data_IF_841794648007
#
_entry.id   IF_841794648007
#
_cell.length_a   1.000
_cell.length_b   1.000
_cell.length_c   1.000
_cell.angle_alpha   90.00
_cell.angle_beta   90.00
_cell.angle_gamma   90.00
#
_symmetry.space_group_name_H-M   'P 1'
#
loop_
_entity.id
_entity.type
_entity.pdbx_description
1 polymer ?
#
# COMPACT_ATOMS: atom_id res chain seq x y z
N UNK A 1 5.02 -42.83 13.62
CA UNK A 1 4.10 -42.25 13.43
C UNK A 1 3.92 -41.05 14.13
N UNK A 2 4.24 -39.76 13.82
CA UNK A 2 4.69 -38.74 14.43
C UNK A 2 4.01 -37.81 13.44
N UNK A 3 3.26 -36.79 13.60
CA UNK A 3 2.40 -35.80 12.29
C UNK A 3 3.78 -34.14 11.89
N UNK A 4 3.58 -34.84 10.64
CA UNK A 4 4.62 -33.77 9.68
C UNK A 4 4.04 -32.27 9.85
N UNK A 5 4.14 -31.28 10.82
CA UNK A 5 4.18 -29.95 10.69
C UNK A 5 4.88 -29.20 10.02
N UNK A 6 4.23 -28.69 8.27
CA UNK A 6 5.31 -27.60 7.83
C UNK A 6 6.03 -26.69 8.59
N UNK A 7 6.67 -25.64 7.61
CA UNK A 7 6.87 -24.67 8.20
C UNK A 7 6.22 -23.29 7.91
N UNK A 8 5.80 -22.52 8.78
CA UNK A 8 4.93 -21.39 9.27
C UNK A 8 5.51 -20.53 8.41
N UNK A 9 5.64 -19.60 7.09
CA UNK A 9 6.11 -18.93 6.48
C UNK A 9 5.59 -16.81 6.62
N UNK A 10 5.62 -16.59 7.45
CA UNK A 10 5.39 -15.36 8.01
C UNK A 10 5.78 -14.46 6.88
N UNK A 11 5.23 -13.72 5.91
CA UNK A 11 5.21 -13.04 5.13
C UNK A 11 5.05 -11.62 5.51
N UNK A 12 5.78 -11.13 5.69
CA UNK A 12 6.55 -9.37 6.24
C UNK A 12 7.19 -8.67 5.60
N UNK A 13 6.52 -7.51 5.29
CA UNK A 13 7.36 -6.86 4.43
C UNK A 13 8.11 -5.51 5.66
N UNK A 14 9.77 -5.68 5.30
CA UNK A 14 10.51 -5.07 6.71
C UNK A 14 11.03 -3.95 6.11
N UNK A 15 10.45 -2.62 6.25
CA UNK A 15 10.61 -1.21 6.14
C UNK A 15 12.43 -1.16 7.07
N UNK A 16 13.33 -1.38 6.27
CA UNK A 16 14.32 -1.05 7.19
C UNK A 16 15.16 0.20 7.95
N UNK A 17 14.98 0.75 8.49
CA UNK A 17 16.11 2.30 8.79
C UNK A 17 16.72 1.94 9.95
N UNK A 18 18.38 1.67 9.15
CA UNK A 18 19.53 1.55 9.96
C UNK A 18 20.13 2.94 10.99
N UNK A 19 20.13 2.69 11.86
CA UNK A 19 21.12 3.67 12.30
C UNK A 19 22.64 3.85 12.01
N UNK A 20 23.13 4.66 12.34
CA UNK A 20 24.52 4.67 11.98
C UNK A 20 25.89 4.78 13.34
N UNK A 21 26.71 4.34 13.28
CA UNK A 21 27.59 4.77 13.86
C UNK A 21 28.85 5.43 13.61
N UNK A 22 29.14 6.87 14.00
CA UNK A 22 29.78 7.81 13.32
C UNK A 22 31.63 7.59 13.45
N UNK A 23 32.02 7.37 12.34
CA UNK A 23 33.35 7.59 12.11
C UNK A 23 33.48 8.68 10.69
N UNK A 24 34.61 9.46 11.54
CA UNK A 24 34.67 10.91 10.87
C UNK A 24 35.56 10.32 9.17
N UNK A 25 35.01 10.56 8.40
CA UNK A 25 35.93 11.32 6.77
C UNK A 25 35.20 11.42 5.68
N UNK A 26 35.10 12.52 4.82
CA UNK A 26 34.32 13.05 3.99
C UNK A 26 34.48 11.69 2.43
N UNK A 27 33.17 11.13 2.61
CA UNK A 27 32.49 11.02 1.01
C UNK A 27 31.14 9.86 1.67
N UNK A 28 30.50 10.91 1.63
CA UNK A 28 28.65 10.05 2.01
C UNK A 28 28.26 9.46 1.08
N UNK A 29 28.88 7.62 0.85
CA UNK A 29 28.25 6.55 0.60
C UNK A 29 27.23 6.54 1.15
N UNK A 30 25.58 6.49 0.17
CA UNK A 30 24.92 5.79 0.71
C UNK A 30 24.56 5.03 0.54
N UNK A 31 24.67 3.90 1.63
CA UNK A 31 24.49 2.13 1.13
C UNK A 31 23.08 2.13 1.53
N UNK A 32 22.49 1.39 0.65
CA UNK A 32 21.16 0.37 1.33
C UNK A 32 21.66 -0.99 0.64
N UNK A 33 21.73 -1.84 1.82
CA UNK A 33 22.33 -2.69 2.52
C UNK A 33 21.24 -3.59 2.43
N UNK A 34 20.32 -4.44 1.17
CA UNK A 34 19.28 -5.12 1.27
C UNK A 34 20.62 -6.99 1.93
N UNK A 35 20.20 -7.40 3.38
CA UNK A 35 20.62 -8.40 3.57
C UNK A 35 19.46 -9.55 3.26
N UNK A 36 19.31 -10.44 2.31
CA UNK A 36 18.74 -11.53 1.70
C UNK A 36 19.41 -12.61 3.20
N UNK A 37 19.24 -13.36 4.18
CA UNK A 37 19.96 -14.62 4.97
C UNK A 37 18.81 -15.88 4.02
N UNK A 38 19.43 -16.57 3.53
CA UNK A 38 18.46 -17.80 3.06
C UNK A 38 19.64 -18.54 3.80
N UNK A 39 18.66 -19.56 4.83
CA UNK A 39 19.39 -20.84 5.37
C UNK A 39 19.83 -21.75 4.20
N UNK A 40 20.84 -21.69 3.90
CA UNK A 40 21.85 -22.65 3.40
C UNK A 40 23.33 -22.47 3.34
N UNK A 41 23.97 -23.18 4.54
CA UNK A 41 25.36 -22.93 4.67
C UNK A 41 25.99 -23.16 3.77
N UNK A 42 26.43 -22.13 2.95
CA UNK A 42 27.92 -22.01 1.97
C UNK A 42 27.65 -20.75 1.37
N UNK A 43 28.86 -20.00 1.78
CA UNK A 43 29.41 -18.62 0.54
C UNK A 43 28.60 -17.39 0.74
N UNK A 44 29.19 -16.39 1.44
CA UNK A 44 28.56 -15.05 1.30
C UNK A 44 29.18 -14.42 0.34
N UNK A 45 28.83 -13.57 -0.76
CA UNK A 45 29.07 -13.07 -1.68
C UNK A 45 28.22 -11.61 -1.43
N UNK A 46 29.55 -10.71 -1.34
CA UNK A 46 29.22 -9.30 -1.41
C UNK A 46 28.96 -8.33 -2.89
N UNK A 47 27.77 -8.51 -3.07
CA UNK A 47 28.19 -7.83 -4.29
C UNK A 47 27.95 -5.96 -4.10
N UNK A 48 28.67 -4.97 -4.44
CA UNK A 48 28.23 -3.79 -4.49
C UNK A 48 27.66 -3.31 -5.61
N UNK A 49 26.47 -2.93 -5.65
CA UNK A 49 26.34 -2.08 -7.09
C UNK A 49 26.50 -0.67 -6.72
N UNK A 50 27.47 0.00 -7.59
CA UNK A 50 27.70 1.21 -7.54
C UNK A 50 27.30 2.21 -8.81
N UNK A 51 26.20 2.69 -8.78
CA UNK A 51 25.63 3.60 -9.42
C UNK A 51 26.33 5.44 -9.45
N UNK A 52 27.99 5.68 -10.17
CA UNK A 52 28.19 7.01 -10.39
C UNK A 52 27.43 7.37 -11.33
N UNK A 53 26.71 8.86 -11.00
CA UNK A 53 26.83 9.96 -11.52
C UNK A 53 26.46 11.12 -10.90
N UNK A 54 27.86 11.80 -11.00
CA UNK A 54 27.94 13.29 -10.89
C UNK A 54 26.48 13.99 -11.50
N UNK A 55 25.95 14.96 -10.57
CA UNK A 55 25.91 15.97 -10.92
C UNK A 55 24.66 16.39 -9.77
N UNK A 56 25.16 17.21 -8.93
CA UNK A 56 23.98 17.96 -8.14
C UNK A 56 24.10 19.30 -8.21
N UNK A 57 23.10 19.76 -9.42
CA UNK A 57 22.74 20.83 -9.64
C UNK A 57 21.44 21.40 -8.73
N UNK A 58 21.25 22.34 -8.08
CA UNK A 58 19.89 23.23 -7.42
C UNK A 58 18.57 22.78 -8.28
N UNK A 59 18.17 21.92 -8.12
CA UNK A 59 16.50 21.75 -8.75
C UNK A 59 15.95 23.07 -8.85
N UNK A 60 16.52 23.82 -10.17
CA UNK A 60 15.30 24.68 -10.42
C UNK A 60 14.66 23.94 -11.97
N UNK A 61 13.56 23.60 -12.23
CA UNK A 61 12.94 22.42 -13.25
C UNK A 61 13.25 21.09 -13.31
N UNK A 62 12.86 20.42 -12.48
CA UNK A 62 12.39 18.44 -12.42
C UNK A 62 11.94 18.28 -13.58
N UNK A 63 12.39 17.24 -14.93
CA UNK A 63 11.93 16.92 -15.91
C UNK A 63 11.32 15.48 -16.09
N UNK A 64 10.76 15.83 -16.79
CA UNK A 64 10.11 14.30 -16.89
C UNK A 64 10.84 13.07 -17.63
N UNK A 65 12.54 13.63 -18.36
CA UNK A 65 13.25 12.58 -18.23
C UNK A 65 13.85 12.28 -16.81
N UNK A 66 14.08 13.02 -16.36
CA UNK A 66 15.15 13.01 -15.25
C UNK A 66 14.10 12.09 -13.91
N UNK A 67 12.73 12.09 -13.56
CA UNK A 67 11.75 11.08 -13.40
C UNK A 67 11.76 10.16 -13.53
N UNK A 68 11.41 9.97 -15.00
CA UNK A 68 11.69 8.17 -16.06
C UNK A 68 13.35 7.65 -16.28
N UNK A 69 14.35 8.74 -15.75
CA UNK A 69 15.38 8.03 -15.44
C UNK A 69 16.15 7.37 -14.24
N UNK A 70 15.11 7.42 -13.39
CA UNK A 70 15.00 6.85 -11.68
C UNK A 70 14.48 5.88 -11.42
N UNK A 71 12.90 6.08 -12.27
CA UNK A 71 11.42 5.32 -12.17
C UNK A 71 10.86 4.86 -12.88
N UNK A 72 11.55 5.07 -13.99
CA UNK A 72 10.89 4.73 -15.33
C UNK A 72 9.41 5.53 -15.37
N UNK A 73 8.65 4.36 -15.45
CA UNK A 73 6.95 4.65 -15.66
C UNK A 73 5.82 4.70 -14.13
N UNK A 74 6.68 4.32 -13.28
CA UNK A 74 6.36 3.99 -11.98
C UNK A 74 5.10 5.18 -11.28
N UNK A 75 6.08 6.36 -11.20
CA UNK A 75 5.56 7.58 -10.58
C UNK A 75 4.48 8.31 -11.79
N UNK A 76 4.48 7.80 -12.47
CA UNK A 76 2.95 8.06 -13.82
C UNK A 76 2.13 7.72 -13.71
N UNK A 77 2.23 6.20 -13.55
CA UNK A 77 1.12 5.33 -12.73
C UNK A 77 0.73 5.81 -11.48
N UNK A 78 1.24 6.06 -10.28
CA UNK A 78 1.21 6.38 -9.04
C UNK A 78 0.76 7.66 -9.41
N UNK A 79 0.72 8.30 -10.13
CA UNK A 79 0.03 10.39 -10.30
C UNK A 79 -1.31 10.00 -11.21
N UNK A 80 -1.36 8.66 -11.75
CA UNK A 80 -2.60 8.76 -12.37
C UNK A 80 -3.77 7.87 -11.29
N UNK A 81 -3.31 7.39 -10.56
CA UNK A 81 -4.04 6.69 -9.11
C UNK A 81 -4.30 7.67 -8.27
N UNK A 82 -3.33 8.59 -7.99
CA UNK A 82 -3.64 9.81 -7.02
C UNK A 82 -4.83 11.01 -7.72
N UNK A 83 -4.98 11.05 -8.93
CA UNK A 83 -5.70 11.91 -9.77
C UNK A 83 -6.91 11.17 -9.31
N UNK A 84 -7.02 10.23 -9.66
CA UNK A 84 -8.72 9.05 -9.20
C UNK A 84 -8.74 9.23 -8.18
N UNK A 85 -7.86 9.24 -7.06
CA UNK A 85 -8.68 9.04 -5.55
C UNK A 85 -8.46 10.60 -4.94
N UNK A 86 -8.14 11.81 -5.43
CA UNK A 86 -7.92 12.99 -4.34
C UNK A 86 -8.93 13.35 -5.40
N UNK A 87 -9.70 13.30 -6.53
CA UNK A 87 -10.70 13.91 -7.64
C UNK A 87 -11.85 14.82 -6.96
N UNK A 88 -11.97 14.44 -5.52
CA UNK A 88 -13.13 15.10 -4.86
C UNK A 88 -12.66 15.63 -3.42
N UNK A 89 -11.22 15.97 -3.59
CA UNK A 89 -10.45 16.35 -2.46
C UNK A 89 -10.28 17.73 -2.71
N UNK A 90 -10.45 18.87 -1.40
CA UNK A 90 -10.58 19.79 -2.18
C UNK A 90 -9.33 20.65 -1.83
N UNK A 91 -8.65 20.24 -1.05
CA UNK A 91 -6.94 20.62 -0.97
C UNK A 91 -5.89 20.35 -2.40
N UNK A 92 -6.27 19.36 -3.04
CA UNK A 92 -5.70 19.19 -3.94
C UNK A 92 -6.47 19.67 -5.36
N UNK A 93 -7.48 20.45 -4.90
CA UNK A 93 -7.76 20.68 -6.33
C UNK A 93 -7.17 22.07 -7.82
N UNK A 94 -6.70 22.43 -6.87
CA UNK A 94 -5.84 23.46 -7.57
C UNK A 94 -4.66 22.94 -8.35
N UNK A 95 -3.93 21.54 -7.75
CA UNK A 95 -3.08 21.09 -8.34
C UNK A 95 -3.23 19.92 -8.99
N UNK A 96 -4.35 19.56 -9.44
CA UNK A 96 -5.43 18.50 -10.15
C UNK A 96 -5.97 18.62 -11.71
N UNK A 97 -5.17 17.81 -12.71
CA UNK A 97 -4.62 16.85 -12.43
C UNK A 97 -3.24 16.72 -12.43
N UNK A 98 -2.50 15.78 -11.76
CA UNK A 98 -1.34 15.74 -11.79
C UNK A 98 -0.39 14.81 -12.59
N UNK A 99 0.88 15.24 -12.88
CA UNK A 99 1.64 14.41 -13.71
C UNK A 99 2.85 13.56 -12.97
N UNK A 100 3.69 13.12 -13.86
CA UNK A 100 4.94 12.74 -12.88
C UNK A 100 6.22 13.63 -12.39
N UNK A 101 5.70 15.49 -13.05
CA UNK A 101 6.27 16.29 -12.55
C UNK A 101 6.03 17.07 -11.29
N UNK A 102 4.69 17.40 -11.86
CA UNK A 102 3.82 18.29 -10.96
C UNK A 102 3.42 17.43 -9.65
N UNK A 103 3.68 16.54 -10.00
CA UNK A 103 3.28 15.39 -8.67
C UNK A 103 4.37 15.99 -7.37
N UNK A 104 5.56 16.16 -7.57
CA UNK A 104 6.77 16.28 -6.91
C UNK A 104 6.81 17.66 -6.51
N UNK A 105 6.26 18.58 -7.31
CA UNK A 105 5.69 20.02 -7.35
C UNK A 105 4.99 20.48 -6.00
N UNK A 106 4.02 19.64 -5.94
CA UNK A 106 3.06 20.08 -4.90
C UNK A 106 2.80 18.65 -4.10
N UNK A 107 3.78 18.67 -3.66
CA UNK A 107 4.10 17.81 -2.21
C UNK A 107 5.68 18.79 -1.79
N UNK A 108 6.41 19.32 -2.66
CA UNK A 108 7.71 20.54 -2.46
C UNK A 108 6.84 21.47 -1.53
N UNK A 109 5.19 21.86 -2.26
CA UNK A 109 4.41 22.97 -2.22
C UNK A 109 3.83 22.45 -0.67
N UNK A 110 3.95 21.15 -0.10
CA UNK A 110 3.15 20.46 0.70
C UNK A 110 1.59 20.31 1.01
N UNK A 111 0.91 20.92 -0.15
CA UNK A 111 -0.43 20.73 -0.34
C UNK A 111 -1.10 19.24 -0.29
N UNK A 112 0.11 19.09 -1.47
CA UNK A 112 -0.65 17.43 -1.85
C UNK A 112 0.03 16.27 -0.90
N UNK A 113 0.71 16.48 -0.02
CA UNK A 113 1.10 15.88 1.51
C UNK A 113 -0.02 16.57 2.64
N UNK A 114 -0.48 17.43 2.73
CA UNK A 114 -1.73 17.60 3.42
C UNK A 114 -3.47 17.10 2.74
N UNK A 115 -3.14 17.32 1.19
CA UNK A 115 -4.12 16.13 0.68
C UNK A 115 -4.32 15.05 0.63
N UNK A 116 -3.13 13.99 1.02
CA UNK A 116 -2.89 12.95 1.14
C UNK A 116 -3.30 12.82 2.67
N UNK A 117 -3.14 13.36 3.46
CA UNK A 117 -3.52 13.11 5.16
C UNK A 117 -5.56 12.95 4.89
N UNK A 118 -5.69 13.98 4.14
CA UNK A 118 -7.31 13.81 3.84
C UNK A 118 -7.85 12.92 3.10
N UNK A 119 -7.37 12.38 1.86
CA UNK A 119 -6.96 10.84 1.33
C UNK A 119 -7.34 9.45 2.35
N UNK A 120 -6.43 9.45 2.92
CA UNK A 120 -6.04 8.47 4.53
C UNK A 120 -7.34 8.57 5.02
N UNK A 121 -7.51 10.06 6.05
CA UNK A 121 -8.49 9.79 7.28
C UNK A 121 -9.03 11.12 6.60
N UNK A 122 -10.62 11.27 6.04
CA UNK A 122 -11.12 12.60 5.55
C UNK A 122 -11.35 13.51 6.49
N UNK A 123 -11.38 14.89 6.31
CA UNK A 123 -11.32 15.97 7.43
C UNK A 123 -10.89 16.19 8.64
N UNK A 124 -9.35 15.50 8.27
CA UNK A 124 -8.53 15.90 9.17
C UNK A 124 -7.97 16.98 8.87
N UNK A 125 -7.60 17.75 7.42
CA UNK A 125 -7.20 18.98 7.75
C UNK A 125 -8.24 19.70 6.95
N UNK A 126 -8.54 21.15 7.54
CA UNK A 126 -9.20 22.56 7.27
C UNK A 126 -8.79 22.95 5.89
N UNK A 127 -9.09 23.52 4.44
CA UNK A 127 -8.51 24.48 3.67
C UNK A 127 -7.86 25.44 4.38
N UNK A 128 -8.62 25.95 5.79
CA UNK A 128 -7.80 27.06 6.44
C UNK A 128 -6.55 27.33 7.05
N UNK A 129 -5.96 25.54 7.43
CA UNK A 129 -4.99 25.25 7.83
C UNK A 129 -3.82 25.08 6.84
N UNK A 130 -4.07 25.49 5.73
CA UNK A 130 -2.97 24.81 4.78
C UNK A 130 -3.33 26.36 4.39
N UNK A 131 -1.57 26.66 3.74
CA UNK A 131 -1.66 27.82 3.46
C UNK A 131 -1.66 27.15 1.17
N UNK A 132 -2.58 27.91 0.45
CA UNK A 132 -2.70 28.17 -0.25
C UNK A 132 -1.47 28.06 -1.66
N UNK A 133 -2.01 27.50 -2.69
CA UNK A 133 -0.76 27.97 -4.18
C UNK A 133 -1.22 29.76 -4.30
N UNK A 134 -2.45 29.81 -4.50
CA UNK A 134 -2.45 31.52 -4.74
C UNK A 134 -1.60 32.05 -3.48
N UNK A 135 -1.85 31.71 -2.38
CA UNK A 135 -1.25 32.61 -1.94
C UNK A 135 0.60 32.18 -1.84
N UNK A 136 0.72 31.31 -1.79
CA UNK A 136 2.00 30.80 -2.57
C UNK A 136 2.70 31.54 -3.25
N UNK A 137 2.01 31.59 -4.62
CA UNK A 137 2.64 32.24 -5.39
C UNK A 137 2.74 34.21 -5.59
N UNK A 138 1.68 34.14 -4.33
CA UNK A 138 1.42 36.23 -4.17
C UNK A 138 2.56 36.74 -3.33
N UNK A 139 3.44 36.00 -2.51
CA UNK A 139 4.29 35.76 -1.65
C UNK A 139 6.14 36.31 -1.71
N UNK A 140 6.14 37.26 -1.41
CA UNK A 140 8.08 37.00 -1.39
C UNK A 140 8.67 35.53 -1.45
N UNK A 141 9.74 35.36 -2.55
CA UNK A 141 10.44 33.98 -2.43
C UNK A 141 10.43 33.23 -1.20
N UNK A 142 10.93 34.15 -0.03
CA UNK A 142 11.47 33.79 0.88
C UNK A 142 10.32 33.43 2.43
N UNK A 143 9.50 34.03 1.86
CA UNK A 143 8.25 33.45 2.67
C UNK A 143 7.93 32.31 2.12
N UNK A 144 7.56 32.51 0.57
CA UNK A 144 6.66 31.47 0.06
C UNK A 144 7.37 30.09 0.37
N UNK A 145 8.68 30.32 0.83
CA UNK A 145 9.36 29.22 1.03
C UNK A 145 9.13 28.43 2.50
N UNK A 146 9.23 29.55 3.31
CA UNK A 146 8.80 29.13 5.02
C UNK A 146 7.41 28.71 5.03
N UNK A 147 6.41 29.21 3.71
CA UNK A 147 5.14 28.67 4.18
C UNK A 147 4.74 27.27 3.49
N UNK A 148 5.97 27.14 2.38
CA UNK A 148 5.80 25.43 2.13
C UNK A 148 6.53 24.19 3.05
N UNK A 149 7.35 24.90 3.80
CA UNK A 149 7.91 24.05 5.04
C UNK A 149 6.82 23.93 5.93
N UNK A 150 6.11 24.89 6.39
CA UNK A 150 5.26 24.71 7.28
C UNK A 150 4.14 23.97 6.93
N UNK A 151 3.47 23.81 5.30
CA UNK A 151 2.95 23.27 4.96
C UNK A 151 3.54 21.38 4.64
N UNK A 152 4.55 21.43 4.44
CA UNK A 152 5.08 20.19 4.72
C UNK A 152 5.43 19.31 5.94
N UNK A 153 5.46 20.25 7.23
CA UNK A 153 5.56 19.96 8.34
C UNK A 153 4.51 19.16 9.04
N UNK A 154 3.32 20.28 8.23
CA UNK A 154 1.59 19.69 8.96
C UNK A 154 1.54 18.54 8.35
N UNK A 155 2.05 18.53 6.99
CA UNK A 155 1.92 16.74 6.34
C UNK A 155 2.53 15.94 7.07
N UNK A 156 3.82 15.75 7.21
CA UNK A 156 4.40 15.01 7.42
C UNK A 156 4.02 14.56 9.15
N UNK A 157 3.92 15.12 10.07
CA UNK A 157 3.49 15.14 11.19
C UNK A 157 1.70 14.17 11.44
N UNK A 158 1.11 14.83 10.26
CA UNK A 158 -0.52 14.24 10.34
C UNK A 158 -0.25 12.30 9.58
N UNK A 159 0.63 12.49 8.38
CA UNK A 159 1.14 10.93 7.82
C UNK A 159 1.89 10.02 8.71
N UNK A 160 2.39 10.47 9.79
CA UNK A 160 2.86 9.12 10.61
C UNK A 160 2.11 8.91 10.90
N UNK A 161 1.11 8.99 12.02
CA UNK A 161 0.08 8.18 12.75
C UNK A 161 -0.81 7.97 11.88
N UNK A 162 -1.09 8.12 11.01
CA UNK A 162 -2.15 7.75 9.54
C UNK A 162 -1.08 6.17 9.21
N UNK A 163 0.05 5.84 9.46
CA UNK A 163 0.97 4.40 8.79
C UNK A 163 2.02 4.67 8.46
N UNK A 164 2.70 6.04 8.09
CA UNK A 164 3.29 6.48 7.14
C UNK A 164 4.36 6.70 7.58
N UNK A 165 5.87 5.64 7.37
CA UNK A 165 7.05 5.52 8.12
C UNK A 165 7.82 6.95 7.60
N UNK A 166 7.80 7.91 8.05
CA UNK A 166 8.43 9.03 7.70
C UNK A 166 9.90 8.89 8.98
N UNK A 167 10.95 9.53 8.34
CA UNK A 167 11.98 10.42 8.66
C UNK A 167 12.00 11.28 8.65
N UNK A 168 11.20 12.46 9.74
CA UNK A 168 10.89 13.73 8.58
C UNK A 168 12.55 14.36 8.81
N UNK A 169 13.30 14.25 9.56
CA UNK A 169 13.94 15.37 9.96
C UNK A 169 15.33 14.89 8.66
N UNK A 170 15.01 13.20 8.06
CA UNK A 170 16.38 13.01 7.02
C UNK A 170 15.72 13.12 5.70
N UNK A 171 14.45 13.50 5.41
CA UNK A 171 13.86 13.81 4.57
C UNK A 171 13.68 14.87 4.10
N UNK A 172 13.69 16.15 5.21
CA UNK A 172 13.66 17.25 5.10
C UNK A 172 15.00 18.16 4.85
N UNK A 173 16.24 17.07 5.35
CA UNK A 173 17.84 17.50 5.35
C UNK A 173 18.08 17.32 3.52
N UNK A 174 17.69 15.96 3.07
CA UNK A 174 17.27 15.54 1.72
C UNK A 174 16.83 16.42 0.70
N UNK A 175 15.76 17.34 1.18
CA UNK A 175 14.95 17.99 0.26
C UNK A 175 16.04 19.39 0.14
N UNK A 176 16.85 20.03 1.61
CA UNK A 176 17.46 20.92 1.35
C UNK A 176 19.15 20.66 0.53
N UNK A 177 18.97 19.18 0.60
CA UNK A 177 20.44 18.75 -0.41
C UNK A 177 19.68 18.78 -2.28
N UNK A 178 18.53 19.29 -2.15
CA UNK A 178 17.83 19.35 -3.49
C UNK A 178 17.49 17.71 -4.20
N UNK A 179 17.46 17.39 -3.34
CA UNK A 179 16.97 15.45 -3.18
C UNK A 179 15.06 15.38 -3.40
N UNK A 180 15.10 15.81 -4.35
CA UNK A 180 12.85 16.04 -4.51
C UNK A 180 12.43 14.33 -4.54
N UNK A 181 13.29 13.22 -4.54
CA UNK A 181 12.96 11.67 -4.79
C UNK A 181 13.08 11.58 -3.04
N UNK A 182 13.46 11.98 -2.26
CA UNK A 182 13.33 11.48 -0.71
C UNK A 182 11.70 11.34 -0.38
N UNK A 183 10.69 12.00 -1.25
CA UNK A 183 9.50 12.19 -1.10
C UNK A 183 8.62 10.70 -1.88
N UNK A 184 9.29 10.24 -2.71
CA UNK A 184 8.84 8.59 -3.57
C UNK A 184 8.31 8.18 -2.00
N UNK A 185 9.12 7.26 -1.68
CA UNK A 185 8.74 6.69 -0.53
C UNK A 185 7.84 6.95 0.43
N UNK A 186 7.01 7.83 0.45
CA UNK A 186 6.11 8.53 1.13
C UNK A 186 4.35 8.37 0.20
N UNK A 187 4.85 8.37 -1.82
CA UNK A 187 4.08 8.32 -2.23
C UNK A 187 3.80 6.94 -1.99
N UNK A 188 4.23 5.95 -2.69
CA UNK A 188 4.45 4.07 -2.59
C UNK A 188 3.58 3.80 -1.15
N UNK A 189 3.60 4.45 0.07
CA UNK A 189 2.79 3.88 1.08
C UNK A 189 2.00 4.22 1.63
N UNK A 190 1.28 5.90 0.96
CA UNK A 190 0.02 6.03 0.84
C UNK A 190 -0.82 5.83 -0.34
N UNK A 191 -0.15 5.00 -1.08
CA UNK A 191 -0.69 3.87 -1.98
C UNK A 191 -0.68 3.17 -1.84
N UNK A 192 -0.19 2.30 -1.06
CA UNK A 192 -0.89 0.36 -0.65
C UNK A 192 -1.59 0.77 0.76
N UNK A 193 -1.52 2.18 1.60
CA UNK A 193 -2.68 2.34 2.63
C UNK A 193 -3.96 2.51 1.96
N UNK A 194 -3.93 3.39 0.75
CA UNK A 194 -5.23 3.55 -0.39
C UNK A 194 -5.75 2.73 -0.61
N UNK A 195 -5.06 1.41 -1.42
CA UNK A 195 -5.38 0.22 -1.75
C UNK A 195 -5.56 -0.32 -1.11
N UNK A 196 -4.15 -1.57 -0.94
CA UNK A 196 -4.82 -3.06 0.14
C UNK A 196 -4.51 -2.46 1.48
N UNK A 197 -4.16 -1.33 1.87
CA UNK A 197 -4.92 -0.96 2.90
C UNK A 197 -6.08 -1.24 3.68
N UNK A 198 -6.95 -0.37 2.63
CA UNK A 198 -8.23 -1.26 2.38
C UNK A 198 -8.84 -2.60 2.46
N UNK A 199 -8.05 -3.27 2.05
CA UNK A 199 -8.67 -4.90 2.10
C UNK A 199 -8.59 -5.28 3.99
N UNK A 200 -9.86 -4.79 4.53
CA UNK A 200 -10.39 -5.54 5.87
C UNK A 200 -11.58 -4.96 5.57
N UNK A 201 -12.07 -5.90 7.17
CA UNK A 201 -13.37 -6.66 7.29
C UNK A 201 -14.67 -5.40 7.44
N UNK A 202 -13.73 -4.25 8.12
CA UNK A 202 -14.88 -2.99 8.80
C UNK A 202 -14.97 -2.41 6.96
N UNK A 203 -14.36 -2.57 6.16
CA UNK A 203 -14.44 -1.66 4.81
C UNK A 203 -15.32 -2.87 4.36
N UNK A 204 -15.17 -3.72 4.02
CA UNK A 204 -15.61 -4.75 3.32
C UNK A 204 -15.95 -5.90 3.91
N UNK A 205 -16.85 -5.92 4.58
CA UNK A 205 -17.76 -6.77 5.24
C UNK A 205 -18.02 -8.49 4.21
N UNK A 206 -18.45 -8.47 3.32
CA UNK A 206 -18.42 -8.79 1.91
C UNK A 206 -17.31 -9.99 2.11
N UNK A 207 -15.65 -9.23 2.68
CA UNK A 207 -14.74 -10.41 2.52
C UNK A 207 -15.12 -12.09 3.39
N UNK A 208 -15.93 -11.67 4.82
CA UNK A 208 -16.14 -12.58 5.08
C UNK A 208 -16.30 -13.79 4.91
N UNK A 209 -17.37 -13.86 3.46
CA UNK A 209 -17.77 -15.32 2.64
C UNK A 209 -16.57 -15.64 2.04
N UNK A 210 -15.44 -15.33 2.22
CA UNK A 210 -14.37 -16.07 1.39
C UNK A 210 -13.50 -17.03 1.71
N UNK A 211 -14.21 -17.33 3.50
CA UNK A 211 -13.62 -18.32 4.31
C UNK A 211 -14.94 -19.06 4.39
N UNK A 212 -14.45 -20.83 4.03
CA UNK A 212 -15.77 -21.53 4.47
C UNK A 212 -15.45 -21.58 5.53
N UNK A 213 -16.35 -22.79 6.07
CA UNK A 213 -16.56 -23.60 7.33
C UNK A 213 -16.03 -23.35 8.75
N UNK A 214 -16.23 -21.78 9.28
CA UNK A 214 -15.55 -21.57 10.55
C UNK A 214 -16.70 -21.84 11.46
N UNK A 215 -16.21 -22.29 12.29
CA UNK A 215 -17.49 -23.06 13.19
C UNK A 215 -16.91 -22.54 14.70
N UNK A 216 -15.78 -22.79 14.91
CA UNK A 216 -15.83 -22.38 15.85
C UNK A 216 -14.73 -21.00 16.18
N UNK A 217 -14.75 -20.01 17.50
CA UNK A 217 -14.34 -19.21 17.87
C UNK A 217 -12.39 -18.96 17.47
N UNK A 218 -11.76 -20.14 17.52
CA UNK A 218 -10.50 -19.63 17.01
C UNK A 218 -10.36 -20.03 15.46
N UNK A 219 -10.71 -20.43 14.98
CA UNK A 219 -11.00 -20.28 13.39
C UNK A 219 -11.44 -18.66 12.97
N UNK A 220 -12.13 -18.27 13.94
CA UNK A 220 -12.88 -17.13 13.60
C UNK A 220 -11.56 -16.19 13.61
N UNK A 221 -10.80 -16.04 14.78
CA UNK A 221 -9.67 -15.71 15.30
C UNK A 221 -8.84 -15.15 14.08
N UNK A 222 -8.37 -16.59 13.91
CA UNK A 222 -7.13 -17.05 12.40
C UNK A 222 -7.73 -16.15 10.91
N UNK A 223 -9.08 -16.45 10.84
CA UNK A 223 -10.22 -15.27 9.88
C UNK A 223 -9.52 -13.86 9.82
N UNK A 224 -9.96 -13.21 11.24
CA UNK A 224 -9.47 -11.90 11.51
C UNK A 224 -7.96 -11.63 11.51
N UNK A 225 -7.23 -12.33 11.93
CA UNK A 225 -5.82 -12.48 11.46
C UNK A 225 -5.09 -12.54 10.33
N UNK A 226 -6.10 -12.90 9.31
CA UNK A 226 -5.48 -12.66 7.58
C UNK A 226 -4.96 -11.32 7.52
N UNK A 227 -3.73 -11.24 7.14
CA UNK A 227 -2.96 -10.13 6.09
C UNK A 227 -3.68 -9.39 5.53
N UNK A 228 -3.56 -8.29 4.87
CA UNK A 228 -4.57 -7.49 4.04
C UNK A 228 -4.14 -8.18 2.71
N UNK A 229 -2.54 -7.93 1.89
CA UNK A 229 -2.40 -8.60 1.01
C UNK A 229 -2.87 -10.20 0.47
N UNK A 230 -2.95 -10.77 1.86
CA UNK A 230 -3.39 -12.23 2.07
C UNK A 230 -4.85 -12.61 1.47
N UNK A 231 -5.81 -11.39 1.71
CA UNK A 231 -7.15 -11.49 1.60
C UNK A 231 -7.38 -11.21 0.27
N UNK A 232 -6.83 -10.15 -0.07
CA UNK A 232 -6.36 -10.09 -2.23
C UNK A 232 -6.45 -10.91 -2.72
N UNK A 233 -5.17 -11.74 -1.86
CA UNK A 233 -4.90 -13.10 -3.03
C UNK A 233 -6.15 -13.79 -2.41
N UNK A 234 -6.30 -13.85 -1.56
CA UNK A 234 -7.74 -14.96 -1.21
C UNK A 234 -8.89 -14.63 -2.09
N UNK A 235 -9.43 -13.85 -2.41
CA UNK A 235 -10.13 -13.25 -3.45
C UNK A 235 -10.08 -13.96 -4.77
N UNK A 236 -8.65 -13.40 -5.44
CA UNK A 236 -8.47 -13.57 -6.73
C UNK A 236 -8.72 -15.24 -6.84
N UNK A 237 -7.89 -15.95 -6.27
CA UNK A 237 -8.01 -17.82 -6.02
C UNK A 237 -10.00 -17.73 -5.97
N UNK A 238 -10.27 -16.98 -5.10
CA UNK A 238 -11.96 -17.36 -4.89
C UNK A 238 -12.39 -17.51 -6.41
N UNK A 239 -12.01 -16.24 -7.24
CA UNK A 239 -12.86 -15.99 -8.65
C UNK A 239 -12.02 -17.09 -9.65
N UNK A 240 -10.67 -17.57 -9.71
CA UNK A 240 -10.36 -18.57 -9.89
C UNK A 240 -10.97 -19.85 -9.89
N UNK A 241 -11.54 -20.31 -8.83
CA UNK A 241 -12.22 -21.31 -8.39
C UNK A 241 -13.90 -21.51 -8.98
N UNK A 242 -14.30 -20.11 -8.89
CA UNK A 242 -15.65 -19.98 -9.52
C UNK A 242 -15.72 -19.93 -11.08
N UNK A 243 -14.60 -19.57 -11.73
CA UNK A 243 -13.89 -19.49 -13.25
C UNK A 243 -13.63 -21.24 -13.81
N UNK A 244 -13.16 -21.99 -13.06
CA UNK A 244 -13.71 -23.26 -12.78
C UNK A 244 -12.16 -23.66 -13.52
N UNK A 245 -10.58 -22.67 -13.20
CA UNK A 245 -9.37 -23.33 -13.16
C UNK A 245 -8.53 -23.23 -12.03
N UNK A 246 -7.55 -24.17 -11.95
CA UNK A 246 -6.69 -24.72 -11.14
C UNK A 246 -5.69 -23.47 -11.23
N UNK A 247 -5.62 -22.25 -11.62
CA UNK A 247 -4.63 -21.34 -11.49
C UNK A 247 -4.81 -20.84 -9.58
N UNK A 248 -3.53 -20.74 -9.26
CA UNK A 248 -3.51 -20.26 -7.70
C UNK A 248 -2.42 -19.03 -7.43
N UNK A 249 -2.88 -18.04 -7.04
CA UNK A 249 -1.83 -17.13 -6.50
C UNK A 249 -1.53 -16.97 -4.94
N UNK A 250 -0.12 -16.88 -4.98
CA UNK A 250 0.45 -17.01 -3.70
C UNK A 250 0.82 -15.83 -3.61
N UNK A 251 1.53 -14.98 -4.03
CA UNK A 251 2.29 -13.99 -4.15
C UNK A 251 1.81 -12.71 -5.06
N UNK A 252 1.44 -12.05 -5.00
CA UNK A 252 1.97 -10.92 -5.56
C UNK A 252 3.34 -10.59 -6.73
N UNK A 253 3.49 -11.09 -7.83
CA UNK A 253 4.77 -11.18 -8.16
C UNK A 253 4.49 -11.97 -9.54
N UNK A 254 5.52 -13.08 -9.77
CA UNK A 254 6.16 -14.06 -11.17
C UNK A 254 4.85 -14.77 -11.58
N UNK A 255 3.66 -15.15 -10.72
CA UNK A 255 2.19 -15.78 -10.64
C UNK A 255 1.29 -14.66 -11.56
N UNK A 256 1.93 -13.55 -11.54
CA UNK A 256 0.61 -12.51 -12.40
C UNK A 256 1.54 -12.38 -14.01
N UNK A 257 3.04 -12.88 -14.18
CA UNK A 257 3.65 -12.43 -15.24
C UNK A 257 3.02 -12.53 -16.45
N UNK A 258 2.74 -13.35 -16.75
CA UNK A 258 1.96 -14.35 -18.16
C UNK A 258 0.67 -14.01 -18.24
N UNK A 259 0.00 -13.24 -17.32
CA UNK A 259 -1.09 -12.46 -17.70
C UNK A 259 -2.30 -13.78 -17.49
N UNK A 260 -1.81 -14.80 -17.28
CA UNK A 260 -3.02 -15.95 -17.46
C UNK A 260 -4.04 -15.61 -16.01
N UNK A 261 -3.65 -15.25 -14.93
CA UNK A 261 -4.08 -14.25 -13.76
C UNK A 261 -5.35 -13.44 -14.13
N UNK A 262 -4.57 -12.38 -14.54
CA UNK A 262 -5.48 -11.54 -14.95
C UNK A 262 -6.21 -11.95 -16.18
N UNK A 263 -6.20 -11.93 -17.16
CA UNK A 263 -6.96 -12.65 -18.54
C UNK A 263 -8.49 -13.08 -17.95
N UNK A 264 -8.04 -14.48 -16.56
CA UNK A 264 -9.11 -15.21 -16.03
C UNK A 264 -9.94 -14.12 -15.53
N UNK A 265 -8.96 -13.80 -14.29
CA UNK A 265 -9.77 -13.13 -13.40
C UNK A 265 -11.17 -11.72 -13.92
N UNK A 266 -10.71 -10.79 -15.00
CA UNK A 266 -11.22 -9.88 -15.86
C UNK A 266 -12.74 -10.70 -16.48
N UNK A 267 -12.28 -11.65 -16.78
CA UNK A 267 -13.72 -12.64 -17.65
C UNK A 267 -14.13 -13.18 -16.28
N UNK A 268 -13.96 -13.70 -15.59
CA UNK A 268 -14.83 -14.10 -13.95
C UNK A 268 -15.81 -12.56 -13.45
N UNK A 269 -15.33 -11.91 -13.48
CA UNK A 269 -15.50 -10.28 -12.34
C UNK A 269 -16.46 -9.38 -13.65
N UNK A 270 -16.53 -10.00 -14.54
CA UNK A 270 -17.13 -9.12 -15.90
C UNK A 270 -18.59 -9.39 -16.24
N UNK A 271 -19.66 -8.31 -15.79
CA UNK A 271 -20.80 -8.78 -15.66
C UNK A 271 -21.21 -9.51 -17.22
N UNK A 272 -22.50 -10.54 -17.01
CA UNK A 272 -22.69 -10.85 -18.30
C UNK A 272 -22.92 -10.00 -19.57
N UNK A 273 -23.13 -8.56 -19.34
CA UNK A 273 -23.64 -7.62 -19.77
C UNK A 273 -22.67 -6.78 -21.06
N UNK A 274 -21.91 -6.53 -20.21
CA UNK A 274 -20.65 -6.23 -20.68
C UNK A 274 -19.21 -7.26 -21.40
N UNK A 275 -19.60 -8.56 -21.11
CA UNK A 275 -18.99 -9.53 -21.41
C UNK A 275 -18.26 -9.57 -22.74
N UNK A 276 -19.52 -9.22 -24.02
CA UNK A 276 -19.75 -9.06 -25.30
C UNK A 276 -18.30 -8.14 -25.84
N UNK A 277 -18.05 -6.95 -25.06
CA UNK A 277 -17.13 -6.13 -25.48
C UNK A 277 -15.61 -6.40 -25.05
N UNK A 278 -15.24 -7.33 -24.10
CA UNK A 278 -14.15 -8.04 -23.95
C UNK A 278 -13.51 -8.61 -24.56
N UNK A 279 -12.28 -8.81 -24.98
CA UNK A 279 -11.43 -9.37 -25.96
C UNK A 279 -11.50 -10.68 -25.09
N UNK A 280 -11.93 -12.13 -25.49
CA UNK A 280 -11.68 -13.34 -25.19
C UNK A 280 -10.42 -13.90 -24.33
N UNK A 281 -10.50 -14.73 -23.24
CA UNK A 281 -9.41 -15.33 -22.74
C UNK A 281 -8.37 -15.83 -23.40
N UNK A 282 -8.76 -16.58 -24.66
CA UNK A 282 -7.57 -17.24 -25.69
C UNK A 282 -6.88 -16.36 -26.35
N UNK A 283 -7.65 -14.91 -26.98
CA UNK A 283 -7.20 -13.95 -27.31
C UNK A 283 -6.40 -13.50 -26.79
N UNK A 284 -6.29 -13.20 -25.56
CA UNK A 284 -5.62 -12.49 -24.46
C UNK A 284 -4.39 -13.04 -24.48
N UNK A 285 -4.55 -14.28 -24.02
CA UNK A 285 -3.11 -15.23 -23.97
C UNK A 285 -3.15 -16.02 -25.17
N UNK A 286 -2.80 -15.47 -26.40
CA UNK A 286 -2.20 -15.39 -27.39
C UNK A 286 -0.80 -15.96 -27.35
N UNK A 287 0.27 -16.98 -28.47
CA UNK A 287 1.68 -17.27 -27.72
C UNK A 287 2.34 -15.67 -28.46
N UNK A 288 2.20 -14.48 -28.03
CA UNK A 288 3.10 -13.44 -28.05
C UNK A 288 3.74 -13.13 -26.51
N UNK A 289 4.80 -11.90 -26.95
CA UNK A 289 5.34 -11.79 -25.46
C UNK A 289 4.61 -11.38 -24.92
N UNK A 290 4.84 -11.29 -23.29
CA UNK A 290 4.24 -10.78 -22.37
C UNK A 290 3.78 -9.47 -21.82
N UNK A 291 4.22 -8.41 -22.38
CA UNK A 291 3.87 -7.00 -22.80
C UNK A 291 2.87 -6.71 -23.58
N UNK A 292 2.53 -8.06 -24.62
CA UNK A 292 1.29 -7.74 -26.03
C UNK A 292 0.43 -8.22 -24.82
N UNK A 293 0.74 -9.55 -24.20
CA UNK A 293 -0.97 -9.52 -23.47
C UNK A 293 -1.10 -8.74 -22.33
N UNK A 294 0.07 -8.34 -22.16
CA UNK A 294 -0.71 -7.11 -20.39
C UNK A 294 -1.24 -5.86 -21.38
N UNK A 295 -0.86 -5.54 -22.92
CA UNK A 295 -1.92 -4.66 -23.26
C UNK A 295 -3.55 -4.78 -23.49
N UNK A 296 -3.51 -6.26 -23.84
CA UNK A 296 -4.57 -6.58 -23.86
C UNK A 296 -5.42 -6.67 -22.94
N UNK A 297 -4.47 -7.42 -21.63
CA UNK A 297 -5.22 -7.32 -20.23
C UNK A 297 -5.88 -5.75 -19.85
N UNK A 298 -4.79 -4.89 -19.95
CA UNK A 298 -5.12 -3.29 -19.61
C UNK A 298 -6.07 -2.38 -20.30
N UNK A 299 -6.32 -3.00 -21.95
CA UNK A 299 -7.35 -2.63 -22.72
C UNK A 299 -8.70 -3.07 -22.24
N UNK A 300 -8.55 -4.62 -22.09
CA UNK A 300 -9.81 -5.40 -21.40
C UNK A 300 -10.29 -4.60 -19.78
N UNK A 301 -9.41 -3.95 -18.72
CA UNK A 301 -9.75 -2.94 -17.57
C UNK A 301 -9.94 -1.95 -18.01
N UNK A 302 -9.90 -1.11 -18.84
CA UNK A 302 -10.21 -0.34 -19.37
C UNK A 302 -11.49 -0.37 -20.08
N UNK A 303 -11.85 -1.30 -20.92
CA UNK A 303 -13.71 -1.60 -21.32
C UNK A 303 -14.34 -1.67 -20.08
N UNK A 304 -14.12 -2.21 -18.96
CA UNK A 304 -14.72 -2.59 -17.65
C UNK A 304 -15.04 -1.17 -16.78
N UNK A 305 -13.94 0.30 -17.06
CA UNK A 305 -14.09 1.76 -16.59
C UNK A 305 -13.48 1.15 -15.19
N UNK A 306 -12.54 0.04 -15.70
CA UNK A 306 -11.21 0.15 -14.01
C UNK A 306 -9.85 1.07 -14.45
N UNK A 307 -9.45 1.48 -13.39
CA UNK A 307 -8.49 2.59 -14.16
C UNK A 307 -6.93 2.20 -14.64
N UNK A 308 -6.68 2.57 -15.31
CA UNK A 308 -5.34 2.37 -15.99
C UNK A 308 -4.06 2.62 -15.22
N UNK A 309 -3.89 2.08 -14.14
CA UNK A 309 -2.85 2.62 -13.33
C UNK A 309 -1.51 1.85 -13.07
N UNK A 310 -1.67 1.16 -13.99
CA UNK A 310 -0.31 0.53 -14.74
C UNK A 310 0.34 0.18 -16.09
N UNK A 311 1.36 0.02 -16.38
CA UNK A 311 1.84 -0.13 -17.79
C UNK A 311 2.14 -1.82 -18.00
N UNK A 312 1.71 -1.56 -19.19
CA UNK A 312 1.90 -3.52 -19.77
C UNK A 312 3.77 -4.02 -18.89
N UNK A 313 4.53 -3.12 -19.10
CA UNK A 313 5.87 -3.38 -18.25
C UNK A 313 6.05 -3.96 -16.87
N UNK A 314 5.04 -3.43 -16.17
CA UNK A 314 4.92 -3.77 -14.47
C UNK A 314 3.97 -5.04 -14.56
N UNK A 315 3.07 -5.47 -15.45
CA UNK A 315 2.71 -6.70 -15.55
C UNK A 315 3.74 -7.75 -15.77
N UNK A 316 4.39 -7.31 -17.19
CA UNK A 316 5.04 -8.55 -17.46
C UNK A 316 6.35 -9.06 -16.71
N UNK A 317 6.98 -7.96 -16.07
CA UNK A 317 8.38 -7.98 -15.14
C UNK A 317 7.38 -7.92 -13.06
N UNK A 318 6.69 -8.14 -13.24
CA UNK A 318 5.83 -7.99 -11.86
C UNK A 318 6.77 -9.23 -10.65
N UNK A 319 7.72 -10.05 -11.21
CA UNK A 319 8.41 -11.09 -10.68
C UNK A 319 9.98 -10.72 -10.57
N UNK A 320 10.24 -10.23 -11.57
CA UNK A 320 11.53 -9.15 -11.66
C UNK A 320 11.91 -8.67 -10.69
N UNK A 321 13.59 -8.85 -10.13
CA UNK A 321 14.06 -7.94 -8.81
C UNK A 321 13.39 -7.62 -7.64
N UNK A 322 12.70 -8.41 -7.04
CA UNK A 322 11.81 -7.98 -5.82
C UNK A 322 12.22 -7.38 -4.57
N UNK A 323 13.74 -8.31 -4.69
CA UNK A 323 14.91 -7.52 -3.31
C UNK A 323 15.12 -5.79 -3.91
N UNK A 324 14.48 -5.68 -4.65
CA UNK A 324 14.98 -4.21 -5.54
C UNK A 324 13.92 -2.85 -5.32
N UNK A 325 14.29 -2.17 -4.81
CA UNK A 325 12.97 -0.49 -4.70
C UNK A 325 12.01 -0.57 -6.30
N UNK A 326 12.56 -0.98 -7.56
CA UNK A 326 12.20 -0.51 -8.42
C UNK A 326 11.31 -2.14 -8.60
N UNK A 327 11.25 -3.23 -7.94
CA UNK A 327 10.59 -4.68 -7.73
C UNK A 327 9.32 -4.38 -6.90
N UNK A 328 9.69 -3.50 -5.83
CA UNK A 328 8.78 -3.13 -4.38
C UNK A 328 7.95 -2.39 -5.14
N UNK A 329 8.00 -1.33 -6.42
CA UNK A 329 7.45 -0.84 -6.91
C UNK A 329 6.24 -1.49 -7.59
N UNK A 330 7.10 -2.20 -8.42
CA UNK A 330 5.90 -2.72 -9.72
C UNK A 330 5.08 -3.95 -8.76
N UNK A 331 5.30 -4.98 -7.58
CA UNK A 331 4.24 -5.59 -6.69
C UNK A 331 3.42 -4.57 -5.94
N UNK A 332 3.52 -2.84 -5.33
CA UNK A 332 2.91 -2.94 -5.31
C UNK A 332 1.98 -1.88 -6.56
N UNK A 333 2.39 -1.67 -7.54
CA UNK A 333 1.49 -0.95 -8.26
C UNK A 333 0.44 -2.54 -9.12
N UNK A 334 1.26 -3.40 -9.11
CA UNK A 334 0.04 -4.90 -9.32
C UNK A 334 -0.99 -5.26 -8.31
N UNK A 335 -0.55 -5.18 -7.56
CA UNK A 335 -1.58 -5.02 -6.23
C UNK A 335 -2.28 -3.78 -6.31
N UNK A 336 -1.98 -2.99 -5.87
CA UNK A 336 -2.94 -1.46 -6.22
C UNK A 336 -3.92 -1.75 -7.82
N UNK A 337 -3.39 -2.42 -8.75
CA UNK A 337 -4.25 -2.71 -9.88
C UNK A 337 -5.29 -3.70 -9.65
N UNK A 338 -5.08 -5.36 -8.76
CA UNK A 338 -6.01 -5.92 -8.13
C UNK A 338 -7.31 -5.64 -6.99
N UNK A 339 -6.29 -4.76 -6.62
CA UNK A 339 -7.37 -3.55 -5.52
C UNK A 339 -8.41 -2.97 -6.18
N UNK A 340 -8.05 -2.36 -7.47
CA UNK A 340 -8.91 -1.74 -8.42
C UNK A 340 -9.77 -2.57 -9.29
N UNK A 341 -9.59 -3.67 -9.79
CA UNK A 341 -10.88 -4.81 -9.70
C UNK A 341 -11.37 -5.23 -8.79
N UNK A 342 -11.03 -5.56 -7.78
CA UNK A 342 -12.07 -5.99 -6.69
C UNK A 342 -12.59 -4.84 -6.21
N UNK A 343 -12.04 -3.48 -6.21
CA UNK A 343 -13.24 -2.51 -6.06
C UNK A 343 -13.92 -2.07 -6.32
N UNK A 344 -13.78 -2.14 -8.46
CA UNK A 344 -14.91 -2.46 -8.77
C UNK A 344 -15.94 -3.23 -9.12
N UNK A 345 -15.24 -4.37 -8.82
CA UNK A 345 -16.20 -5.94 -8.75
C UNK A 345 -16.16 -6.81 -8.20
N UNK A 346 -15.93 -6.98 -6.95
CA UNK A 346 -16.06 -7.67 -5.86
C UNK A 346 -16.55 -9.39 -6.29
N UNK A 347 -18.09 -9.52 -6.44
CA UNK A 347 -18.20 -10.59 -7.14
C UNK A 347 -18.41 -11.52 -6.06
N UNK A 348 -18.64 -11.62 -4.83
CA UNK A 348 -18.72 -12.36 -4.04
C UNK A 348 -20.18 -13.01 -4.11
N UNK A 349 -20.04 -14.36 -4.31
CA UNK A 349 -21.31 -14.87 -3.51
C UNK A 349 -21.72 -15.02 -2.09
N UNK A 350 -22.91 -13.37 -1.76
CA UNK A 350 -22.95 -13.56 -0.07
C UNK A 350 -24.28 -14.63 -0.40
N UNK A 351 -24.25 -15.38 0.31
CA UNK A 351 -25.51 -16.43 0.66
C UNK A 351 -26.79 -15.45 0.82
N UNK A 352 -28.11 -15.74 0.29
CA UNK A 352 -29.05 -14.98 0.50
C UNK A 352 -30.01 -15.41 2.08
N UNK A 353 -29.50 -14.56 2.74
CA UNK A 353 -30.49 -14.69 4.21
C UNK A 353 -31.27 -15.22 3.16
N UNK A 354 -32.18 -16.05 3.84
CA UNK A 354 -34.12 -16.22 4.51
C UNK A 354 -33.86 -14.59 5.19
N UNK A 355 -35.04 -13.52 4.39
CA UNK A 355 -35.17 -12.27 5.66
C UNK A 355 -35.31 -13.35 7.23
N UNK A 356 -34.62 -12.67 8.14
CA UNK A 356 -34.63 -13.06 9.52
C UNK A 356 -36.01 -12.75 9.55
N UNK A 357 -36.98 -14.08 9.65
CA UNK A 357 -37.82 -13.77 10.70
C UNK A 357 -37.30 -13.51 12.15
N UNK A 358 -38.02 -12.95 12.75
CA UNK A 358 -38.06 -11.91 14.20
C UNK A 358 -38.01 -13.18 14.71
N UNK A 359 -37.11 -14.25 14.75
CA UNK A 359 -36.27 -15.22 16.06
C UNK A 359 -35.72 -14.29 17.31
N UNK A 360 -36.75 -14.05 18.17
CA UNK A 360 -36.28 -13.25 19.09
C UNK A 360 -35.55 -14.79 19.66
N UNK A 361 -34.31 -14.20 20.39
CA UNK A 361 -33.73 -14.79 21.42
C UNK A 361 -31.90 -15.25 21.08
N UNK A 362 -31.58 -15.03 20.10
CA UNK A 362 -30.01 -15.37 19.23
C UNK A 362 -28.43 -14.37 19.02
N UNK A 363 -29.40 -12.99 19.10
CA UNK A 363 -28.32 -11.95 19.08
C UNK A 363 -28.28 -11.23 20.10
N UNK A 364 -26.72 -10.71 20.36
CA UNK A 364 -26.25 -9.99 21.44
C UNK A 364 -25.55 -10.88 22.53
N UNK A 365 -25.17 -11.78 22.53
CA UNK A 365 -23.79 -12.03 23.62
C UNK A 365 -22.92 -12.19 23.44
N UNK A 366 -22.16 -11.34 21.99
CA UNK A 366 -20.92 -10.74 22.36
C UNK A 366 -20.58 -9.85 23.74
N UNK A 367 -20.21 -10.86 24.95
CA UNK A 367 -20.52 -9.54 26.43
C UNK A 367 -20.69 -8.27 25.89
N UNK A 368 -21.61 -8.06 26.33
CA UNK A 368 -21.89 -6.53 26.52
C UNK A 368 -20.74 -5.75 27.53
N UNK A 369 -20.80 -6.81 28.73
CA UNK A 369 -19.74 -6.31 29.38
C UNK A 369 -18.00 -5.83 28.52
N UNK A 370 -17.96 -6.43 27.36
CA UNK A 370 -16.01 -6.51 27.04
C UNK A 370 -16.65 -5.23 26.42
N UNK A 371 -18.04 -5.31 25.50
CA UNK A 371 -18.32 -3.33 24.62
C UNK A 371 -18.20 -2.97 25.64
N UNK A 372 -19.10 -2.62 26.53
CA UNK A 372 -18.95 -2.11 27.93
C UNK A 372 -17.29 -1.37 28.60
N UNK A 373 -16.59 -2.36 28.83
CA UNK A 373 -15.40 -2.32 29.49
C UNK A 373 -14.62 -1.49 28.29
N UNK A 374 -14.24 -1.93 27.00
CA UNK A 374 -13.77 -0.95 25.48
C UNK A 374 -14.04 0.08 25.82
N UNK A 375 -16.13 0.47 25.79
CA UNK A 375 -16.44 2.01 25.96
C UNK A 375 -15.85 2.52 27.32
N UNK A 376 -15.78 2.03 27.80
CA UNK A 376 -15.65 2.58 29.33
C UNK A 376 -13.72 2.80 29.18
N UNK A 377 -13.08 1.65 28.55
CA UNK A 377 -11.51 2.29 28.29
C UNK A 377 -11.32 3.49 27.45
N UNK A 378 -12.49 3.64 26.60
CA UNK A 378 -12.68 4.60 25.80
C UNK A 378 -12.75 5.85 26.58
N UNK A 379 -13.90 5.79 27.62
CA UNK A 379 -14.63 6.96 28.14
C UNK A 379 -13.04 7.91 28.75
N UNK A 380 -11.94 7.03 29.39
CA UNK A 380 -10.76 7.53 29.39
C UNK A 380 -9.86 8.29 28.26
N UNK A 381 -10.50 8.82 27.35
CA UNK A 381 -10.01 9.59 26.26
C UNK A 381 -8.99 8.90 25.09
N UNK A 382 -9.01 7.63 24.76
CA UNK A 382 -8.67 6.87 24.08
C UNK A 382 -9.60 6.45 23.04
N UNK A 383 -9.99 7.11 21.69
CA UNK A 383 -10.66 6.37 20.88
C UNK A 383 -10.02 5.45 20.24
N UNK A 384 -10.38 4.12 19.41
CA UNK A 384 -10.01 3.14 18.50
C UNK A 384 -8.61 3.91 17.51
N UNK A 385 -9.47 5.28 17.00
CA UNK A 385 -8.47 6.06 16.04
C UNK A 385 -7.17 6.40 17.26
N UNK A 386 -7.37 6.68 18.05
CA UNK A 386 -6.44 7.43 19.40
C UNK A 386 -5.33 5.94 19.14
N UNK A 387 -5.81 5.09 19.34
CA UNK A 387 -5.31 3.94 19.72
C UNK A 387 -3.93 3.68 18.61
N UNK A 388 -4.96 3.65 17.55
CA UNK A 388 -4.51 3.12 16.14
C UNK A 388 -3.32 3.96 15.62
N UNK A 389 -3.36 5.63 15.91
CA UNK A 389 -2.21 6.61 15.67
C UNK A 389 -1.24 6.18 17.02
N UNK A 390 -1.54 6.27 17.89
CA UNK A 390 0.09 5.78 18.93
C UNK A 390 0.34 4.81 18.42
N UNK A 391 -0.02 3.13 18.17
CA UNK A 391 0.60 2.09 17.52
C UNK A 391 1.10 2.52 16.07
N UNK A 392 0.48 3.21 15.43
CA UNK A 392 1.76 3.58 14.09
C UNK A 392 2.51 4.61 14.13
N UNK A 393 2.36 5.47 15.62
CA UNK A 393 4.09 6.39 15.67
C UNK A 393 5.27 5.35 16.08
N UNK A 394 5.21 4.21 15.89
CA UNK A 394 6.15 3.55 15.90
C UNK A 394 6.65 3.01 15.26
N UNK A 395 6.25 3.10 13.56
CA UNK A 395 6.78 2.75 12.12
C UNK A 395 6.72 1.04 12.63
N UNK A 396 5.30 0.45 12.83
CA UNK A 396 5.48 -0.75 12.51
C UNK A 396 5.51 -1.09 10.78
N UNK A 397 5.60 -2.36 10.76
CA UNK A 397 5.94 -3.00 9.28
C UNK A 397 5.09 -3.24 8.28
N UNK A 398 3.97 -3.09 9.14
CA UNK A 398 2.26 -3.37 8.43
C UNK A 398 1.52 -1.98 9.47
N UNK A 399 1.64 -0.83 8.89
CA UNK A 399 0.71 -0.14 9.85
C UNK A 399 -0.65 -0.69 9.89
N UNK A 400 -1.21 0.09 11.10
CA UNK A 400 -2.43 -0.75 11.80
C UNK A 400 -3.71 0.02 11.30
N UNK A 401 -4.56 -0.72 10.74
CA UNK A 401 -5.70 0.39 10.29
C UNK A 401 -7.08 0.11 10.99
N UNK A 402 -7.10 -1.41 11.43
CA UNK A 402 -8.29 -1.85 12.58
C UNK A 402 -7.89 -3.09 13.30
N UNK A 403 -8.03 -2.61 14.53
CA UNK A 403 -7.73 -2.89 16.19
C UNK A 403 -8.10 -4.44 16.30
N UNK A 404 -9.20 -4.76 15.48
CA UNK A 404 -10.08 -6.14 15.45
C UNK A 404 -9.35 -7.04 14.77
N UNK A 405 -8.79 -6.36 13.45
CA UNK A 405 -7.54 -7.83 12.73
C UNK A 405 -6.19 -7.58 13.28
N UNK A 406 -6.15 -6.36 12.69
CA UNK A 406 -3.85 -6.15 13.16
C UNK A 406 -3.15 -6.92 13.86
N UNK A 407 -4.15 -6.82 14.73
CA UNK A 407 -3.19 -7.27 16.31
C UNK A 407 -3.42 -8.67 16.77
N UNK A 408 -4.65 -9.43 15.73
CA UNK A 408 -4.82 -10.81 16.20
C UNK A 408 -3.53 -11.53 15.65
N UNK A 409 -2.57 -11.25 15.22
CA UNK A 409 -1.34 -11.83 14.83
C UNK A 409 -0.35 -11.46 15.73
N UNK A 410 -0.23 -10.65 16.94
CA UNK A 410 -0.05 -10.15 17.78
C UNK A 410 2.08 -9.67 17.16
N UNK A 411 2.22 -9.43 15.85
CA UNK A 411 3.12 -9.02 15.32
C UNK A 411 3.67 -7.59 15.77
N UNK A 412 2.20 -6.71 14.77
CA UNK A 412 1.82 -5.18 15.76
C UNK A 412 3.08 -5.11 17.11
N UNK A 413 2.13 -6.08 17.58
CA UNK A 413 2.50 -5.49 19.24
C UNK A 413 4.16 -5.92 19.80
N UNK A 414 4.57 -6.82 19.22
CA UNK A 414 5.90 -7.25 19.26
C UNK A 414 6.75 -6.01 19.23
N UNK A 415 6.81 -5.48 17.48
CA UNK A 415 7.53 -4.28 16.98
C UNK A 415 7.40 -2.94 17.79
N UNK A 416 5.72 -2.70 18.50
CA UNK A 416 5.83 -1.82 19.42
C UNK A 416 6.63 -2.14 20.63
N UNK A 417 6.19 -3.16 21.05
CA UNK A 417 7.10 -3.84 22.42
C UNK A 417 8.63 -3.52 22.63
N UNK A 418 9.47 -3.79 21.36
CA UNK A 418 10.78 -3.84 20.87
C UNK A 418 11.35 -2.54 20.85
N UNK A 419 10.02 -1.53 20.07
CA UNK A 419 10.44 -0.07 20.16
C UNK A 419 10.48 0.61 21.24
N UNK A 420 10.03 0.34 22.15
CA UNK A 420 9.39 0.99 23.65
C UNK A 420 10.68 0.21 24.45
N UNK A 421 11.20 -0.80 24.12
CA UNK A 421 12.05 -1.53 25.48
C UNK A 421 13.26 -1.90 23.98
N UNK A 422 14.20 -1.80 23.88
CA UNK A 422 15.12 -2.38 22.84
C UNK A 422 15.62 -3.87 23.56
N UNK A 423 15.64 -4.52 22.62
CA UNK A 423 16.26 -6.14 23.37
C UNK A 423 14.62 -6.82 23.67
N UNK A 424 13.73 -6.35 23.98
CA UNK A 424 12.83 -7.38 24.99
C UNK A 424 11.78 -8.41 23.55
N UNK A 425 12.33 -8.11 22.53
CA UNK A 425 11.29 -9.29 22.16
C UNK A 425 12.51 -10.19 21.15
N UNK A 426 12.57 -11.30 22.08
CA UNK A 426 13.41 -12.70 21.22
C UNK A 426 12.53 -12.85 19.87
N UNK A 427 13.21 -12.44 18.83
CA UNK A 427 13.30 -12.87 17.58
C UNK A 427 13.85 -14.11 17.13
N UNK A 428 13.09 -14.67 16.59
CA UNK A 428 14.17 -16.33 16.28
C UNK A 428 14.96 -15.56 14.90
N UNK A 429 16.64 -16.34 15.29
CA UNK A 429 17.56 -15.50 14.47
C UNK A 429 16.98 -16.87 13.18
#
# INVERSE_FOLDING_TARGET
MSPTSGPDVINGWKIVTTEETVVESYSLETTMTVTTEYSDGTKTQSKTCTTTKKDSSVVTGLTTKQVHSVYGQDISCISKQLNLMLKDNSLAADYLPVDEVSLYTGMLDGILLCAMVNLLQPDTIDLSAVTRRSDLNNCPPENAEQLKIQNRNLGFCLLKPLGVSIDSLKVQEMLEKGCVFALTSILIQVLRLTTIGRMNFKEHEVLVYLFDGWSNPEEAREILATGREEMLLRWVNYQMKQAGTDLEVKEVGKSLADCSIYANLLWAVCPIAKRGALMPIGDVLKPDSFVTRAERVISNASKLNIADVITPQHIAHAGEETDTIAGLHRVSLNAAFLYNIFSSYPNIKVPKMKTPTPSTDADAVVDESLREQLRSWCKRGASEETLIRWLNSFGPSDPVQSIESDLCNGSVLLQVWEAMIPGSVAWSK
#
